data_IF_821893878886
#
_entry.id   IF_821893878886
#
_cell.length_a   1.000
_cell.length_b   1.000
_cell.length_c   1.000
_cell.angle_alpha   90.00
_cell.angle_beta   90.00
_cell.angle_gamma   90.00
#
_symmetry.space_group_name_H-M   'P 1'
#
loop_
_entity.id
_entity.type
_entity.pdbx_description
1 polymer ?
#
# COMPACT_ATOMS: atom_id res chain seq x y z
N UNK A 1 5.90 -7.32 24.43
CA UNK A 1 4.24 -7.20 24.08
C UNK A 1 3.42 -8.19 23.99
N UNK A 2 2.43 -8.17 24.45
CA UNK A 2 1.31 -9.62 24.84
C UNK A 2 0.50 -9.22 23.42
N UNK A 3 0.72 -9.96 22.46
CA UNK A 3 -0.26 -9.82 21.53
C UNK A 3 -1.80 -11.46 21.27
N UNK A 4 -2.33 -10.38 21.38
CA UNK A 4 -3.47 -11.40 21.50
C UNK A 4 -4.47 -11.94 20.48
N UNK A 5 -4.08 -12.58 19.58
CA UNK A 5 -4.51 -12.39 18.02
C UNK A 5 -6.23 -13.24 18.66
N UNK A 6 -6.98 -12.79 17.65
CA UNK A 6 -8.46 -13.06 17.32
C UNK A 6 -8.61 -14.59 16.99
N UNK A 7 -9.49 -15.44 18.18
CA UNK A 7 -9.39 -16.61 18.29
C UNK A 7 -9.82 -17.73 16.88
N UNK A 8 -10.82 -17.03 16.27
CA UNK A 8 -11.34 -17.27 14.82
C UNK A 8 -10.99 -16.96 13.86
N UNK A 9 -9.23 -16.35 13.76
CA UNK A 9 -8.68 -15.81 12.92
C UNK A 9 -8.98 -16.88 11.71
N UNK A 10 -8.95 -16.65 10.26
CA UNK A 10 -8.82 -15.53 9.93
C UNK A 10 -10.48 -14.72 9.58
N UNK A 11 -10.52 -13.05 9.62
CA UNK A 11 -11.41 -12.29 9.59
C UNK A 11 -11.96 -12.44 7.73
N UNK A 12 -11.04 -12.42 7.26
CA UNK A 12 -11.49 -12.31 5.81
C UNK A 12 -10.90 -13.47 5.16
N UNK A 13 -11.63 -14.64 4.45
CA UNK A 13 -11.42 -15.77 3.50
C UNK A 13 -11.72 -15.17 2.31
N UNK A 14 -11.24 -15.97 0.95
CA UNK A 14 -11.56 -15.77 -0.73
C UNK A 14 -13.03 -16.16 -0.64
N UNK A 15 -13.82 -15.32 -1.25
CA UNK A 15 -14.93 -15.84 -1.86
C UNK A 15 -15.17 -16.89 -3.17
N UNK A 16 -15.42 -17.90 -3.44
CA UNK A 16 -14.82 -18.57 -4.22
C UNK A 16 -16.30 -18.49 -5.22
N UNK A 17 -16.98 -17.61 -4.95
CA UNK A 17 -18.09 -17.15 -6.19
C UNK A 17 -17.71 -16.20 -6.73
N UNK A 18 -16.40 -15.20 -6.77
CA UNK A 18 -16.08 -14.31 -6.99
C UNK A 18 -14.62 -14.51 -7.60
N UNK A 19 -14.46 -14.70 -8.97
CA UNK A 19 -12.90 -15.17 -9.87
C UNK A 19 -12.43 -14.48 -9.30
N UNK A 20 -12.05 -12.74 -9.27
CA UNK A 20 -10.87 -11.79 -8.96
C UNK A 20 -9.97 -12.12 -7.61
N UNK A 21 -11.27 -12.36 -6.04
CA UNK A 21 -10.63 -13.22 -5.37
C UNK A 21 -10.25 -14.24 -4.45
N UNK A 22 -10.93 -15.41 -5.50
CA UNK A 22 -10.75 -16.60 -5.70
C UNK A 22 -10.08 -17.14 -4.80
N UNK A 23 -8.18 -17.01 -5.26
CA UNK A 23 -7.18 -17.73 -5.17
C UNK A 23 -6.85 -16.86 -4.01
N UNK A 24 -6.90 -15.86 -3.24
CA UNK A 24 -6.17 -15.37 -2.07
C UNK A 24 -6.89 -13.61 -1.38
N UNK A 25 -6.98 -13.66 -0.16
CA UNK A 25 -7.14 -11.98 0.08
C UNK A 25 -6.09 -11.79 1.19
N UNK A 26 -5.73 -10.55 1.20
CA UNK A 26 -4.65 -10.14 2.16
C UNK A 26 -4.33 -9.15 2.38
N UNK A 27 -3.17 -8.51 3.08
CA UNK A 27 -2.43 -7.40 2.77
C UNK A 27 -3.52 -6.26 3.29
N UNK A 28 -4.61 -6.28 3.74
CA UNK A 28 -5.90 -5.72 4.44
C UNK A 28 -4.80 -4.57 4.82
N UNK A 29 -5.81 -2.84 4.37
CA UNK A 29 -5.61 -1.62 5.52
C UNK A 29 -7.37 -1.22 5.72
N UNK A 30 -6.81 -1.17 7.31
CA UNK A 30 -8.20 -0.96 7.63
C UNK A 30 -8.79 0.89 7.78
N UNK A 31 -9.66 1.04 7.23
CA UNK A 31 -9.76 2.90 7.87
C UNK A 31 -11.77 3.29 8.28
N UNK A 32 -11.63 3.84 9.39
CA UNK A 32 -12.93 4.48 9.98
C UNK A 32 -13.34 5.19 8.91
N UNK A 33 -14.61 5.20 8.98
CA UNK A 33 -16.07 6.22 8.21
C UNK A 33 -17.37 5.73 8.67
N UNK A 34 -17.99 6.90 9.33
CA UNK A 34 -19.05 7.15 9.66
C UNK A 34 -19.40 6.31 10.50
N UNK A 35 -18.57 5.76 11.83
CA UNK A 35 -18.41 4.50 12.68
C UNK A 35 -18.56 2.99 12.28
N UNK A 36 -18.24 2.87 11.10
CA UNK A 36 -18.12 1.92 10.36
C UNK A 36 -16.42 1.67 10.30
N UNK A 37 -16.00 0.18 10.46
CA UNK A 37 -14.32 -0.23 9.90
C UNK A 37 -14.84 -0.51 8.43
N UNK A 38 -14.17 0.15 7.54
CA UNK A 38 -13.69 -0.49 6.08
C UNK A 38 -12.29 -1.21 6.26
N UNK A 39 -12.21 -2.34 5.09
CA UNK A 39 -10.64 -3.20 5.10
C UNK A 39 -11.09 -2.80 3.45
N UNK A 40 -9.66 -1.92 3.16
CA UNK A 40 -9.53 -2.49 1.96
C UNK A 40 -7.89 -3.74 1.90
N UNK A 41 -8.31 -4.43 0.77
CA UNK A 41 -7.18 -5.36 0.69
C UNK A 41 -7.29 -6.20 -0.22
N UNK A 42 -5.95 -6.43 -0.72
CA UNK A 42 -5.40 -7.05 -2.32
C UNK A 42 -6.11 -8.80 -1.62
N UNK A 43 -6.55 -8.77 -3.05
CA UNK A 43 -7.30 -9.90 -4.18
C UNK A 43 -6.52 -10.43 -5.07
N UNK A 44 -6.79 -11.66 -4.89
CA UNK A 44 -5.88 -12.50 -6.28
C UNK A 44 -7.01 -13.67 -6.75
N UNK A 45 -6.51 -13.49 -8.30
CA UNK A 45 -7.57 -14.34 -8.96
C UNK A 45 -6.78 -15.29 -8.93
N UNK A 46 -7.09 -16.56 -9.77
CA UNK A 46 -6.80 -18.01 -10.09
C UNK A 46 -5.90 -17.68 -11.46
N UNK A 47 -4.67 -18.31 -12.23
CA UNK A 47 -4.73 -17.89 -13.63
C UNK A 47 -5.61 -17.95 -14.10
N UNK A 48 -6.26 -16.60 -14.89
CA UNK A 48 -7.13 -16.46 -16.04
C UNK A 48 -6.73 -15.78 -17.67
N UNK A 49 -7.43 -15.60 -18.48
CA UNK A 49 -7.38 -14.84 -19.51
C UNK A 49 -7.60 -12.87 -18.97
N UNK A 50 -6.73 -12.52 -19.05
CA UNK A 50 -7.05 -11.27 -18.82
C UNK A 50 -7.10 -10.27 -19.96
N UNK A 51 -8.19 -9.46 -20.64
CA UNK A 51 -8.28 -8.81 -21.87
C UNK A 51 -7.39 -7.46 -21.91
N UNK A 52 -7.44 -7.15 -20.55
CA UNK A 52 -6.25 -5.99 -20.65
C UNK A 52 -4.84 -5.94 -20.91
N UNK A 53 -4.61 -7.49 -20.45
CA UNK A 53 -3.01 -7.46 -20.24
C UNK A 53 -2.92 -8.64 -21.25
N UNK A 54 -3.97 -9.26 -22.28
CA UNK A 54 -3.67 -9.72 -23.40
C UNK A 54 -3.17 -11.15 -22.99
N UNK A 55 -3.11 -11.80 -21.55
CA UNK A 55 -2.27 -12.82 -21.22
C UNK A 55 -3.21 -13.70 -20.09
N UNK A 56 -2.68 -14.96 -19.81
CA UNK A 56 -3.00 -16.01 -18.65
C UNK A 56 -2.36 -15.92 -17.90
N UNK A 57 -2.42 -15.18 -16.28
CA UNK A 57 -1.84 -15.21 -15.37
C UNK A 57 -2.62 -15.09 -14.22
N UNK A 58 -2.50 -15.02 -13.06
CA UNK A 58 -2.89 -14.59 -11.59
C UNK A 58 -3.22 -13.04 -12.06
N UNK A 59 -3.61 -12.00 -11.57
CA UNK A 59 -3.82 -10.42 -11.12
C UNK A 59 -4.15 -10.19 -9.66
N UNK A 60 -3.60 -9.40 -9.06
CA UNK A 60 -4.16 -9.12 -8.06
C UNK A 60 -4.88 -7.67 -8.65
N UNK A 61 -5.59 -7.66 -7.84
CA UNK A 61 -6.90 -6.35 -7.83
C UNK A 61 -6.79 -5.68 -6.01
N UNK A 62 -7.98 -4.74 -5.83
CA UNK A 62 -7.85 -4.41 -4.71
C UNK A 62 -9.32 -4.21 -4.15
N UNK A 63 -9.89 -5.04 -3.26
CA UNK A 63 -11.31 -5.44 -2.48
C UNK A 63 -11.45 -4.61 -1.42
N UNK A 64 -12.72 -4.09 -1.52
CA UNK A 64 -13.45 -3.43 -0.14
C UNK A 64 -14.29 -3.89 0.46
N UNK A 65 -14.18 -4.53 2.06
CA UNK A 65 -14.62 -5.16 2.48
C UNK A 65 -15.70 -3.98 3.72
N UNK A 66 -17.01 -4.00 4.48
CA UNK A 66 -17.05 -3.23 5.63
C UNK A 66 -17.07 -4.17 7.22
N UNK A 67 -17.93 -3.53 8.06
CA UNK A 67 -17.79 -4.35 9.51
C UNK A 67 -18.11 -3.11 10.04
N UNK A 68 -19.34 -3.44 11.19
CA UNK A 68 -20.10 -2.69 12.17
C UNK A 68 -18.73 -2.85 13.74
N UNK A 69 -17.75 -3.99 13.92
CA UNK A 69 -17.01 -4.53 15.02
C UNK A 69 -15.54 -4.69 14.25
N UNK A 70 -15.03 -4.40 13.31
CA UNK A 70 -13.50 -4.55 12.94
C UNK A 70 -12.99 -5.87 12.58
N UNK A 71 -14.34 -7.32 12.80
CA UNK A 71 -13.85 -8.27 13.20
C UNK A 71 -14.90 -9.12 12.03
N UNK A 72 -15.83 -8.62 11.96
CA UNK A 72 -17.03 -9.43 10.97
C UNK A 72 -17.46 -8.38 9.45
N UNK A 73 -16.28 -8.75 8.54
CA UNK A 73 -16.17 -8.11 7.49
C UNK A 73 -17.22 -9.08 6.31
N UNK A 74 -18.20 -8.62 5.45
CA UNK A 74 -19.28 -8.45 4.63
C UNK A 74 -19.13 -7.38 3.72
N UNK A 75 -19.85 -7.80 2.56
CA UNK A 75 -19.88 -7.01 1.22
C UNK A 75 -18.72 -6.74 0.54
N UNK A 76 -18.39 -7.58 0.36
CA UNK A 76 -16.84 -7.62 -0.62
C UNK A 76 -17.32 -7.03 -1.73
N UNK A 77 -16.77 -6.39 -2.58
CA UNK A 77 -16.42 -5.68 -3.63
C UNK A 77 -14.97 -4.95 -4.07
N UNK A 78 -15.28 -5.44 -5.51
CA UNK A 78 -13.85 -5.08 -5.81
C UNK A 78 -13.82 -3.70 -6.28
N UNK A 79 -12.85 -2.77 -6.02
CA UNK A 79 -12.99 -1.32 -6.08
C UNK A 79 -11.41 -0.74 -6.57
N UNK A 80 -10.55 -1.46 -7.11
CA UNK A 80 -9.67 -0.94 -8.15
C UNK A 80 -8.55 -1.65 -8.83
N UNK A 81 -9.00 -2.28 -9.44
CA UNK A 81 -8.22 -2.97 -11.16
C UNK A 81 -7.34 -2.63 -12.15
N UNK A 82 -6.45 -3.54 -12.84
CA UNK A 82 -5.67 -2.32 -13.94
C UNK A 82 -6.73 -1.91 -15.12
N UNK A 83 -6.81 -0.69 -14.90
CA UNK A 83 -7.15 0.02 -16.47
C UNK A 83 -6.31 1.68 -16.90
N UNK A 84 -4.96 0.87 -16.52
CA UNK A 84 -4.03 2.10 -17.32
C UNK A 84 -2.43 0.95 -17.27
N UNK A 85 -1.64 1.17 -18.52
CA UNK A 85 -0.54 0.52 -18.65
C UNK A 85 0.59 0.68 -17.69
N UNK A 86 0.57 1.58 -16.33
CA UNK A 86 1.61 1.45 -15.45
C UNK A 86 1.05 0.42 -14.09
N UNK A 87 -0.35 -0.11 -14.27
CA UNK A 87 -0.89 -1.27 -13.71
C UNK A 87 -1.54 -2.33 -14.63
N UNK A 88 -0.80 -2.50 -15.57
CA UNK A 88 -1.41 -3.64 -16.46
C UNK A 88 -1.64 -5.13 -15.88
N UNK A 89 -0.83 -5.50 -15.29
CA UNK A 89 -0.17 -6.60 -14.61
C UNK A 89 -0.89 -6.75 -12.93
N UNK A 90 -1.51 -5.89 -12.26
CA UNK A 90 -1.99 -5.81 -10.67
C UNK A 90 -2.01 -4.29 -10.55
N UNK A 91 -2.97 -4.70 -9.22
CA UNK A 91 -2.78 -3.35 -8.61
C UNK A 91 -2.62 -4.02 -6.72
N UNK A 92 -1.74 -3.81 -6.05
CA UNK A 92 -1.16 -4.73 -4.55
C UNK A 92 -1.35 -4.09 -3.58
N UNK A 93 -1.83 -4.41 -2.75
CA UNK A 93 -1.33 -3.93 -1.52
C UNK A 93 -1.63 -2.42 -0.72
N UNK A 94 -3.27 -2.36 -0.92
CA UNK A 94 -3.36 -0.80 -0.63
C UNK A 94 -3.26 -0.14 0.79
N UNK A 95 -2.83 0.85 0.85
CA UNK A 95 -2.76 1.67 2.08
C UNK A 95 -3.63 2.93 2.14
N UNK A 96 -4.54 3.11 2.59
CA UNK A 96 -5.53 4.20 2.90
C UNK A 96 -5.42 4.94 3.42
N UNK A 97 -5.53 6.47 3.46
CA UNK A 97 -5.09 7.75 4.12
C UNK A 97 -6.45 8.48 3.78
N UNK A 98 -7.16 8.96 4.93
CA UNK A 98 -8.23 10.11 5.41
C UNK A 98 -7.71 11.45 5.23
N UNK A 99 -7.11 11.94 4.35
CA UNK A 99 -7.10 13.51 4.59
C UNK A 99 -8.02 14.48 3.77
N UNK A 100 -8.54 15.28 5.00
CA UNK A 100 -9.65 16.63 4.58
C UNK A 100 -10.86 15.66 4.17
N UNK A 101 -11.04 15.75 3.09
CA UNK A 101 -12.95 15.30 2.94
C UNK A 101 -12.19 14.20 1.88
N UNK A 102 -11.22 14.02 1.40
CA UNK A 102 -10.91 12.40 0.32
C UNK A 102 -10.30 11.44 1.30
N UNK A 103 -10.48 10.54 0.85
CA UNK A 103 -9.72 8.69 0.82
C UNK A 103 -8.46 8.84 -0.52
N UNK A 104 -7.10 8.61 0.38
CA UNK A 104 -5.89 8.75 -0.86
C UNK A 104 -5.64 6.77 -0.40
N UNK A 105 -5.61 6.53 -1.52
CA UNK A 105 -5.65 4.97 -1.71
C UNK A 105 -4.51 4.70 -2.15
N UNK A 106 -3.11 4.64 -1.94
CA UNK A 106 -1.80 4.41 -2.41
C UNK A 106 -1.89 2.83 -2.55
N UNK A 107 -0.80 2.06 -3.70
CA UNK A 107 -0.88 1.04 -3.93
C UNK A 107 0.72 0.58 -5.16
N UNK A 108 1.08 -0.79 -4.69
CA UNK A 108 1.81 -1.19 -5.78
C UNK A 108 1.20 -0.78 -7.33
N UNK A 109 1.42 -0.51 -8.53
CA UNK A 109 1.46 -0.75 -9.29
C UNK A 109 2.14 -1.64 -10.20
N UNK A 110 1.80 -3.17 -10.99
CA UNK A 110 2.25 -3.85 -11.64
C UNK A 110 2.63 -3.20 -13.21
N UNK A 111 3.41 -2.69 -14.21
CA UNK A 111 3.45 -2.11 -15.07
C UNK A 111 4.00 -2.96 -16.30
N UNK A 112 4.88 -4.52 -16.15
CA UNK A 112 5.87 -4.82 -16.80
C UNK A 112 5.59 -6.20 -16.70
N UNK A 113 5.30 -7.02 -17.98
CA UNK A 113 5.71 -8.57 -18.49
C UNK A 113 6.75 -9.07 -19.27
N UNK A 114 7.65 -9.70 -18.50
CA UNK A 114 7.98 -10.47 -17.25
C UNK A 114 8.27 -9.57 -16.71
N UNK A 115 8.13 -9.94 -15.34
CA UNK A 115 8.18 -9.08 -13.93
C UNK A 115 9.35 -8.57 -13.65
N UNK A 116 9.61 -7.49 -13.47
CA UNK A 116 10.68 -6.73 -13.01
C UNK A 116 10.56 -5.70 -11.90
N UNK A 117 11.47 -5.00 -11.44
CA UNK A 117 11.51 -4.60 -10.38
C UNK A 117 11.71 -2.73 -11.21
N UNK A 118 11.85 -2.57 -12.27
CA UNK A 118 11.46 -1.55 -12.86
C UNK A 118 9.65 -1.54 -13.21
N UNK A 119 9.50 -2.61 -13.08
CA UNK A 119 8.08 -2.33 -13.61
C UNK A 119 6.80 -2.30 -12.62
N UNK A 120 7.81 -2.21 -11.34
CA UNK A 120 6.90 -1.64 -9.69
C UNK A 120 6.94 -0.40 -9.13
N UNK A 121 6.21 0.10 -9.27
CA UNK A 121 5.42 1.67 -9.01
C UNK A 121 5.10 1.80 -7.60
N UNK A 122 5.11 2.82 -7.22
CA UNK A 122 3.87 3.61 -6.78
C UNK A 122 2.57 4.04 -7.10
N UNK A 123 1.28 3.79 -7.42
CA UNK A 123 -0.23 4.63 -7.72
C UNK A 123 -0.89 5.10 -6.47
N UNK A 124 -1.77 6.01 -6.77
CA UNK A 124 -2.73 6.27 -5.89
C UNK A 124 -4.25 6.60 -6.64
N UNK A 125 -4.98 6.24 -6.11
CA UNK A 125 -6.73 6.34 -6.63
C UNK A 125 -7.26 7.36 -5.12
N UNK A 126 -7.71 8.34 -5.50
CA UNK A 126 -8.68 8.64 -4.89
C UNK A 126 -10.05 8.68 -4.66
N UNK A 127 -10.71 8.84 -3.75
CA UNK A 127 -12.48 8.67 -3.76
C UNK A 127 -13.06 9.41 -2.14
N UNK A 128 -13.97 9.77 -2.34
CA UNK A 128 -14.61 11.31 -0.82
C UNK A 128 -15.48 10.19 -0.39
N UNK A 129 -15.35 8.71 -0.85
CA UNK A 129 -16.90 7.88 -0.12
C UNK A 129 -15.97 6.34 -0.61
N UNK A 130 -15.06 6.25 -0.66
CA UNK A 130 -14.44 4.26 -0.36
C UNK A 130 -14.52 3.52 -1.88
N UNK A 131 -16.13 4.14 -1.89
CA UNK A 131 -16.96 3.15 -2.37
C UNK A 131 -17.16 3.40 -4.07
N UNK A 132 -16.58 4.42 -4.39
CA UNK A 132 -16.12 5.05 -6.22
C UNK A 132 -14.70 5.72 -6.11
N UNK A 133 -14.19 4.77 -7.05
CA UNK A 133 -12.44 5.95 -7.41
C UNK A 133 -12.88 7.04 -8.44
N UNK A 134 -12.30 8.14 -7.92
CA UNK A 134 -12.59 9.49 -8.75
C UNK A 134 -11.55 9.73 -9.65
N UNK A 135 -10.71 9.25 -9.29
CA UNK A 135 -8.99 9.51 -10.24
C UNK A 135 -8.23 8.41 -9.93
N UNK A 136 -7.20 7.88 -10.56
CA UNK A 136 -5.96 7.42 -10.56
C UNK A 136 -4.72 8.15 -10.99
N UNK A 137 -3.88 7.96 -10.14
CA UNK A 137 -2.49 8.96 -10.64
C UNK A 137 -1.35 7.64 -10.49
N UNK A 138 -0.36 7.84 -11.70
CA UNK A 138 0.94 7.14 -10.93
C UNK A 138 1.69 7.76 -10.33
N UNK A 139 2.47 7.57 -9.23
CA UNK A 139 3.03 8.45 -8.16
C UNK A 139 4.47 8.40 -8.39
N UNK A 140 4.78 7.70 -8.34
CA UNK A 140 6.39 7.23 -8.63
C UNK A 140 6.86 6.90 -9.75
N UNK A 141 7.81 7.65 -10.60
CA UNK A 141 8.77 7.07 -11.78
C UNK A 141 9.89 6.12 -11.71
N UNK A 142 10.14 5.77 -10.13
CA UNK A 142 10.89 4.64 -10.17
C UNK A 142 10.54 3.43 -9.29
N UNK A 143 10.88 2.01 -8.61
CA UNK A 143 10.68 1.29 -7.66
C UNK A 143 10.65 1.91 -6.32
N UNK A 144 9.42 1.29 -6.00
CA UNK A 144 9.18 1.60 -4.38
C UNK A 144 7.55 1.54 -4.60
N UNK A 145 7.15 0.76 -3.03
CA UNK A 145 5.92 0.25 -2.89
C UNK A 145 5.29 0.86 -1.25
N UNK A 146 4.36 0.66 -0.80
CA UNK A 146 3.96 1.05 0.50
C UNK A 146 4.30 2.61 0.70
N UNK A 147 3.26 3.62 0.31
CA UNK A 147 3.08 4.78 0.33
C UNK A 147 1.76 4.79 1.40
N UNK A 148 2.18 5.82 2.69
CA UNK A 148 0.72 6.55 3.19
C UNK A 148 0.86 7.88 3.01
N UNK A 149 -0.35 8.94 3.40
CA UNK A 149 0.08 9.72 3.98
C UNK A 149 -0.34 9.69 5.66
N UNK A 150 -0.17 10.95 6.12
CA UNK A 150 -0.15 11.26 7.47
C UNK A 150 -1.89 11.37 7.47
N UNK A 151 -2.31 11.13 8.40
CA UNK A 151 -3.92 11.25 8.38
C UNK A 151 -4.19 13.35 8.84
N UNK A 152 -3.47 14.12 8.38
CA UNK A 152 -3.51 15.39 8.93
C UNK A 152 -2.24 16.32 8.07
N UNK A 153 -2.51 17.54 7.65
CA UNK A 153 -1.14 18.15 7.58
C UNK A 153 -0.52 18.57 8.80
N UNK A 154 1.04 19.09 8.30
CA UNK A 154 2.18 18.95 10.07
C UNK A 154 2.80 20.27 9.31
N UNK A 155 2.70 20.95 10.15
CA UNK A 155 3.31 22.45 9.23
C UNK A 155 2.63 22.98 8.30
N UNK A 156 1.31 23.16 8.33
CA UNK A 156 0.57 23.78 6.57
C UNK A 156 0.97 22.70 5.92
N UNK A 157 1.98 21.58 5.64
CA UNK A 157 2.81 20.58 4.05
C UNK A 157 1.95 19.58 4.40
N UNK A 158 1.60 18.68 3.29
CA UNK A 158 1.01 17.19 3.62
C UNK A 158 2.20 16.36 3.50
N UNK A 159 2.05 15.11 4.64
CA UNK A 159 3.33 13.85 4.66
C UNK A 159 3.10 13.27 3.87
N UNK A 160 3.96 12.35 3.48
CA UNK A 160 4.27 11.04 2.95
C UNK A 160 5.03 9.91 3.76
N UNK A 161 4.94 8.83 3.42
CA UNK A 161 5.77 8.20 4.27
C UNK A 161 5.83 6.66 2.67
N UNK A 162 7.17 6.16 2.29
CA UNK A 162 7.32 5.34 0.93
C UNK A 162 8.24 4.65 1.10
N UNK A 163 8.26 3.39 0.76
CA UNK A 163 9.42 2.21 0.59
C UNK A 163 9.78 2.90 -0.45
N UNK A 164 11.07 3.59 -0.99
CA UNK A 164 11.73 2.77 -2.24
C UNK A 164 12.65 2.15 -2.35
N UNK A 165 12.85 1.63 -3.65
CA UNK A 165 13.76 0.17 -3.66
C UNK A 165 13.38 -0.95 -3.03
N UNK A 166 12.24 -1.11 -2.47
CA UNK A 166 11.35 -2.58 -2.11
C UNK A 166 12.00 -3.66 -3.39
N UNK A 167 12.24 -3.80 -4.76
CA UNK A 167 13.04 -4.96 -5.06
C UNK A 167 14.22 -4.05 -5.90
N UNK A 168 15.20 -3.86 -5.17
CA UNK A 168 16.03 -2.72 -5.94
C UNK A 168 16.88 -2.82 -4.80
N UNK A 169 17.22 -3.99 -3.77
CA UNK A 169 17.81 -3.06 -2.61
C UNK A 169 19.33 -2.53 -2.54
N UNK A 170 19.84 -1.92 -1.45
CA UNK A 170 18.63 -1.42 -0.18
C UNK A 170 17.86 -1.19 -0.13
N UNK A 171 16.60 -1.39 0.16
CA UNK A 171 15.21 -0.37 0.63
C UNK A 171 15.38 0.23 1.53
N UNK A 172 14.61 1.05 1.47
CA UNK A 172 14.39 2.60 2.23
C UNK A 172 13.24 2.88 2.01
N UNK A 173 13.11 3.17 3.63
CA UNK A 173 11.65 3.86 3.93
C UNK A 173 12.44 5.18 4.46
N UNK A 174 11.29 6.32 3.63
CA UNK A 174 11.77 7.94 3.29
C UNK A 174 10.59 8.90 3.88
N UNK A 175 10.86 9.80 4.20
CA UNK A 175 9.57 10.87 4.26
C UNK A 175 9.90 11.39 2.93
N UNK A 176 8.51 11.98 2.79
CA UNK A 176 8.63 13.40 1.72
C UNK A 176 7.34 14.37 2.47
N UNK A 177 7.35 15.45 1.35
CA UNK A 177 6.90 16.45 2.12
C UNK A 177 6.00 17.47 0.79
N UNK A 178 4.62 17.54 0.89
CA UNK A 178 4.09 18.33 -0.48
C UNK A 178 3.53 19.83 -0.08
N UNK A 179 3.48 20.59 -0.66
CA UNK A 179 2.87 21.76 -0.87
C UNK A 179 1.11 21.41 -1.17
N UNK A 180 0.84 20.92 -1.80
CA UNK A 180 -0.23 20.91 -2.93
C UNK A 180 -0.42 19.61 -2.99
N UNK A 181 -1.28 19.02 -3.29
CA UNK A 181 -2.14 17.76 -3.59
C UNK A 181 -1.66 17.55 -4.97
N UNK A 182 -1.45 17.81 -6.13
CA UNK A 182 -1.46 17.44 -7.23
C UNK A 182 0.30 17.51 -6.93
N UNK A 183 1.22 17.89 -6.21
CA UNK A 183 2.77 17.36 -6.19
C UNK A 183 2.69 15.76 -6.03
N UNK A 184 1.73 15.36 -4.86
CA UNK A 184 1.85 13.86 -4.97
C UNK A 184 1.88 12.94 -6.03
N UNK A 185 1.69 13.13 -7.08
CA UNK A 185 1.81 12.87 -8.55
C UNK A 185 2.28 13.31 -9.50
N UNK A 186 3.17 14.74 -9.26
CA UNK A 186 3.91 15.21 -10.24
C UNK A 186 4.92 14.31 -10.39
N UNK A 187 5.69 14.18 -12.15
CA UNK A 187 6.84 13.56 -12.08
C UNK A 187 8.09 14.59 -11.68
N UNK A 188 7.70 15.46 -12.58
CA UNK A 188 9.06 16.72 -11.91
C UNK A 188 9.09 16.36 -10.40
N UNK A 189 8.00 16.66 -9.64
CA UNK A 189 8.51 16.37 -8.38
C UNK A 189 8.96 15.19 -7.64
N UNK A 190 8.68 14.32 -8.30
CA UNK A 190 9.82 12.58 -7.96
C UNK A 190 10.81 12.58 -8.34
N UNK A 191 10.74 13.20 -9.73
CA UNK A 191 12.39 13.43 -10.10
C UNK A 191 13.51 13.93 -9.62
N UNK A 192 12.97 15.35 -9.20
CA UNK A 192 13.75 15.97 -8.25
C UNK A 192 13.96 15.46 -7.03
N UNK A 193 12.80 14.98 -6.06
CA UNK A 193 12.81 13.93 -4.72
C UNK A 193 13.51 13.13 -4.81
N UNK A 194 13.73 12.24 -5.81
CA UNK A 194 14.73 10.75 -5.86
C UNK A 194 16.30 10.97 -6.35
N UNK A 195 16.64 11.79 -6.99
CA UNK A 195 18.11 12.67 -6.79
C UNK A 195 18.55 12.24 -5.46
N UNK A 196 18.03 12.91 -4.25
CA UNK A 196 18.42 13.07 -3.10
C UNK A 196 17.58 12.44 -2.03
N UNK A 197 16.83 11.24 -2.32
CA UNK A 197 16.25 10.48 -1.71
C UNK A 197 16.51 10.18 -0.13
N UNK A 198 17.94 9.56 -0.13
CA UNK A 198 18.52 9.04 0.60
C UNK A 198 18.03 10.24 1.79
N UNK A 199 18.78 11.34 1.82
CA UNK A 199 18.41 12.25 3.10
C UNK A 199 17.40 12.04 3.76
N UNK A 200 16.14 12.24 2.77
CA UNK A 200 15.04 11.52 3.84
C UNK A 200 14.64 10.34 4.32
N UNK A 201 15.80 9.17 4.23
CA UNK A 201 15.44 8.04 4.94
C UNK A 201 15.70 7.99 6.54
N UNK A 202 14.80 6.92 6.92
CA UNK A 202 14.77 6.94 8.44
C UNK A 202 16.16 5.66 8.18
N UNK A 203 16.89 5.94 9.86
CA UNK A 203 17.82 5.16 9.90
C UNK A 203 17.69 3.62 10.68
N UNK A 204 16.90 3.43 9.99
CA UNK A 204 15.90 1.75 10.23
C UNK A 204 16.94 0.33 9.91
N UNK A 205 17.87 0.32 9.04
CA UNK A 205 18.54 -0.37 8.61
C UNK A 205 19.77 -0.72 9.05
N UNK A 206 19.90 -2.26 9.97
CA UNK A 206 20.64 -2.68 11.37
C UNK A 206 21.56 -3.82 9.95
N UNK A 207 21.62 -4.60 9.02
CA UNK A 207 22.03 -5.25 8.10
C UNK A 207 22.07 -4.65 6.18
N UNK A 208 22.93 -4.86 5.73
CA UNK A 208 23.16 -4.11 4.51
C UNK A 208 21.75 -5.54 3.37
N UNK A 209 21.73 -6.35 4.05
CA UNK A 209 20.42 -7.52 4.11
C UNK A 209 19.57 -7.79 4.50
N UNK A 210 19.06 -6.44 5.17
CA UNK A 210 17.35 -6.19 5.39
C UNK A 210 16.83 -5.83 4.88
N UNK A 211 15.60 -6.27 4.60
CA UNK A 211 14.61 -5.50 3.86
C UNK A 211 13.56 -5.04 4.53
N UNK A 212 13.09 -3.73 4.39
CA UNK A 212 12.16 -2.86 4.58
C UNK A 212 11.14 -2.70 4.05
N UNK A 213 9.78 -2.65 4.93
CA UNK A 213 9.17 -2.00 3.95
C UNK A 213 7.78 -1.59 5.11
N UNK A 214 7.20 -0.21 4.87
CA UNK A 214 5.69 0.41 5.05
C UNK A 214 5.29 -0.85 6.11
N UNK A 215 4.48 -0.46 7.32
CA UNK A 215 3.23 -1.83 7.45
C UNK A 215 2.33 -1.53 7.37
N UNK A 216 1.80 -0.11 7.94
CA UNK A 216 0.74 0.78 7.92
C UNK A 216 0.85 2.40 7.73
N UNK A 217 -0.58 3.20 7.48
CA UNK A 217 -0.26 4.46 7.60
C UNK A 217 0.36 5.11 8.93
N UNK A 218 0.74 6.35 9.37
CA UNK A 218 1.48 6.59 10.79
C UNK A 218 0.07 6.87 11.42
N UNK A 219 0.02 6.41 12.67
CA UNK A 219 -0.83 6.64 13.63
C UNK A 219 -0.41 7.54 14.55
N UNK A 220 -1.28 8.82 14.57
CA UNK A 220 -1.38 9.74 15.85
C UNK A 220 -1.66 9.65 16.99
N UNK A 221 -0.49 10.18 18.03
CA UNK A 221 -0.48 9.62 19.30
C UNK A 221 0.41 10.60 19.65
N UNK A 222 -0.79 11.15 21.54
CA UNK A 222 0.34 12.19 22.19
C UNK A 222 1.64 12.14 22.34
N UNK A 223 2.41 11.23 21.71
CA UNK A 223 3.77 11.49 21.87
C UNK A 223 4.85 12.00 20.69
N UNK A 224 4.09 11.69 19.41
CA UNK A 224 4.35 11.82 18.22
C UNK A 224 3.17 10.63 16.98
N UNK A 225 4.32 10.54 16.16
CA UNK A 225 3.59 9.22 15.42
C UNK A 225 4.14 8.21 15.29
N UNK A 226 3.26 7.16 15.53
CA UNK A 226 4.02 5.71 15.77
C UNK A 226 3.55 5.19 14.26
N UNK A 227 4.45 4.70 13.76
CA UNK A 227 5.15 4.08 12.45
C UNK A 227 4.82 2.66 12.59
N UNK A 228 4.21 1.28 11.99
CA UNK A 228 4.67 0.16 11.94
C UNK A 228 5.24 -0.30 10.65
N UNK A 229 6.46 -0.89 10.80
CA UNK A 229 6.80 -1.03 9.54
C UNK A 229 7.33 -3.06 9.63
N UNK A 230 7.60 -3.69 8.50
CA UNK A 230 8.25 -4.69 8.06
C UNK A 230 9.82 -4.83 8.12
N UNK A 231 10.10 -5.46 9.02
CA UNK A 231 11.33 -5.80 9.13
C UNK A 231 11.82 -7.36 8.81
N UNK A 232 12.19 -7.46 7.82
CA UNK A 232 12.42 -8.33 6.49
C UNK A 232 13.68 -9.14 6.41
N UNK A 233 14.04 -10.47 7.09
CA UNK A 233 15.20 -11.02 7.48
C UNK A 233 15.19 -12.58 5.84
N UNK A 234 16.65 -12.59 5.30
CA UNK A 234 16.68 -13.25 4.28
C UNK A 234 15.37 -12.99 2.77
N UNK A 235 14.66 -11.68 2.79
CA UNK A 235 13.98 -11.43 1.70
C UNK A 235 14.12 -12.01 0.05
N UNK A 236 14.72 -12.19 -0.34
CA UNK A 236 15.57 -13.01 -1.49
C UNK A 236 15.85 -14.52 -1.47
N UNK A 237 15.55 -15.17 -0.43
CA UNK A 237 15.87 -16.28 -0.22
C UNK A 237 14.50 -16.96 0.18
N UNK A 238 14.34 -18.58 0.20
CA UNK A 238 13.12 -19.19 0.63
C UNK A 238 12.78 -19.11 2.13
N UNK A 239 13.69 -18.66 2.98
CA UNK A 239 13.52 -18.63 4.30
C UNK A 239 13.48 -17.26 5.01
N UNK A 240 12.53 -17.23 4.39
CA UNK A 240 12.35 -15.01 4.53
C UNK A 240 11.36 -15.07 5.69
N UNK A 241 11.78 -14.34 6.73
CA UNK A 241 11.40 -14.05 7.73
C UNK A 241 10.67 -12.22 8.40
N UNK A 242 9.24 -12.38 8.45
CA UNK A 242 8.87 -11.11 8.25
C UNK A 242 8.82 -11.15 9.68
N UNK A 243 8.93 -9.76 10.35
CA UNK A 243 8.75 -8.77 11.63
C UNK A 243 8.32 -8.07 11.18
N UNK A 244 7.02 -7.52 12.38
CA UNK A 244 6.24 -6.03 12.70
C UNK A 244 7.35 -5.31 13.76
N UNK A 245 7.80 -4.79 13.61
CA UNK A 245 8.36 -3.66 14.69
C UNK A 245 7.72 -2.03 14.20
N UNK A 246 8.00 -1.11 15.06
CA UNK A 246 7.27 0.06 15.27
C UNK A 246 8.76 1.31 15.77
N UNK A 247 8.39 2.47 15.39
CA UNK A 247 9.22 3.41 15.43
C UNK A 247 8.17 4.22 15.54
N UNK A 248 8.81 5.48 16.62
CA UNK A 248 8.03 6.73 16.71
C UNK A 248 8.50 7.96 16.31
N UNK A 249 7.81 8.90 15.43
CA UNK A 249 8.30 9.87 14.74
C UNK A 249 7.71 11.34 15.60
N UNK A 250 8.76 12.59 16.23
CA UNK A 250 7.87 13.74 16.16
C UNK A 250 7.08 14.03 15.57
#
# INVERSE_FOLDING_TARGET
MMINRYPKNPILTPDKNQSWQEAAVFNGCPVEKNGKIYLLYRAMSYPHYHAFAEKVLSISDIGLAESDDGINFQKQKKIIFPEFEWEKYGCEDPRVTKLDDEFFIFYTAISQYPFSPDGIKVAVATSNNLEKIKEKHLVTPFNAKAMALFPKKINGKIWGILTVHTDKPPAKICLVSFDKKEDIWSPEFWFLWYQDFEKYSLPLQRHPADHLELGSPPLETPYGWLVFYSHIRNYFSQNRLFGIEALLLD
#
